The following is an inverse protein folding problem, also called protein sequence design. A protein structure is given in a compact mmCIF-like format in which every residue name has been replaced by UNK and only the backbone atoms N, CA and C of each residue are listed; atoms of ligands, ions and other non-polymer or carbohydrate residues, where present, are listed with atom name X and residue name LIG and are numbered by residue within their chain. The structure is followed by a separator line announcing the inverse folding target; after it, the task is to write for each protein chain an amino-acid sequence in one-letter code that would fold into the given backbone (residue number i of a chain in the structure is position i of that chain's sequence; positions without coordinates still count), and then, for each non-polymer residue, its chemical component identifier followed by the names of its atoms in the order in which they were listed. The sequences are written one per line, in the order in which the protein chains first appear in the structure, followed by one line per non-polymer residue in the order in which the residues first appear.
data_IF_618832240335
#
_entry.id   IF_618832240335
#
_cell.length_a   1.000
_cell.length_b   1.000
_cell.length_c   1.000
_cell.angle_alpha   90.00
_cell.angle_beta   90.00
_cell.angle_gamma   90.00
#
_symmetry.space_group_name_H-M   'P 1'
#
loop_
_entity.id
_entity.type
_entity.pdbx_description
1 polymer ?
#
# COMPACT_ATOMS: atom_id res chain seq x y z
N UNK A 1 -13.05 2.50 63.85
CA UNK A 1 -14.13 2.18 62.19
C UNK A 1 -14.32 3.09 61.38
N UNK A 2 -13.91 4.29 61.89
CA UNK A 2 -13.56 5.57 60.62
C UNK A 2 -12.30 4.83 59.60
N UNK A 3 -11.33 4.36 60.48
CA UNK A 3 -9.84 4.32 58.96
C UNK A 3 -10.02 3.47 58.45
N UNK A 4 -11.07 2.21 58.95
CA UNK A 4 -10.94 0.89 57.91
C UNK A 4 -12.07 1.24 56.52
N UNK A 5 -13.21 2.12 56.78
CA UNK A 5 -13.85 2.89 55.98
C UNK A 5 -12.90 3.93 54.83
N UNK A 6 -12.35 4.51 55.32
CA UNK A 6 -11.31 5.41 54.48
C UNK A 6 -10.64 4.12 53.80
N UNK A 7 -9.82 3.34 54.11
CA UNK A 7 -9.32 2.40 53.48
C UNK A 7 -10.09 1.66 52.96
N UNK A 8 -10.81 1.53 52.57
CA UNK A 8 -11.95 0.48 51.72
C UNK A 8 -12.39 1.61 50.46
N UNK A 9 -12.84 3.00 50.81
CA UNK A 9 -13.09 3.51 50.02
C UNK A 9 -11.96 4.14 48.89
N UNK A 10 -10.23 4.67 49.49
CA UNK A 10 -9.31 4.44 48.73
C UNK A 10 -8.78 3.15 48.05
N UNK A 11 -9.07 2.26 48.20
CA UNK A 11 -8.70 0.66 47.70
C UNK A 11 -9.56 0.69 46.54
N UNK A 12 -10.72 1.03 46.45
CA UNK A 12 -12.16 1.17 45.30
C UNK A 12 -11.58 2.20 44.60
N UNK A 13 -11.47 3.32 44.90
CA UNK A 13 -10.90 4.14 44.13
C UNK A 13 -9.80 3.93 43.00
N UNK A 14 -8.78 3.32 43.92
CA UNK A 14 -7.38 2.88 42.89
C UNK A 14 -7.65 1.60 42.03
N UNK A 15 -8.83 0.83 42.68
CA UNK A 15 -9.09 -0.26 41.56
C UNK A 15 -10.01 -0.08 40.64
N UNK A 16 -11.08 0.99 40.68
CA UNK A 16 -11.54 2.04 39.59
C UNK A 16 -10.51 2.05 38.85
N UNK A 17 -9.64 3.20 38.97
CA UNK A 17 -8.82 4.08 38.52
C UNK A 17 -8.05 2.36 37.64
N UNK A 18 -7.13 1.43 38.27
CA UNK A 18 -6.81 0.78 37.38
C UNK A 18 -7.48 -0.17 36.39
N UNK A 19 -8.75 -0.12 36.71
CA UNK A 19 -9.74 -1.17 35.74
C UNK A 19 -10.59 0.13 34.60
N UNK A 20 -10.09 1.02 35.26
CA UNK A 20 -10.18 2.39 34.22
C UNK A 20 -8.89 2.73 32.61
N UNK A 21 -7.93 2.28 33.46
CA UNK A 21 -6.45 2.52 32.88
C UNK A 21 -6.45 1.21 32.09
N UNK A 22 -6.82 0.14 32.22
CA UNK A 22 -6.85 -0.84 31.89
C UNK A 22 -7.84 -1.46 30.86
N UNK A 23 -9.40 -0.65 31.05
CA UNK A 23 -10.12 -0.43 30.01
C UNK A 23 -9.63 0.52 28.98
N UNK A 24 -8.78 1.65 29.00
CA UNK A 24 -9.24 2.63 28.82
C UNK A 24 -7.46 2.88 28.06
N UNK A 25 -6.37 2.11 28.81
CA UNK A 25 -5.10 2.05 28.41
C UNK A 25 -4.91 1.50 26.78
N UNK A 26 -5.83 0.87 26.55
CA UNK A 26 -5.91 0.57 24.78
C UNK A 26 -6.00 1.74 24.07
N UNK A 27 -6.23 2.81 24.35
CA UNK A 27 -6.54 3.59 23.64
C UNK A 27 -5.47 4.95 23.65
N UNK A 28 -4.64 4.58 23.39
CA UNK A 28 -3.18 5.45 22.96
C UNK A 28 -3.16 6.22 21.79
N UNK A 29 -4.11 5.67 20.85
CA UNK A 29 -4.46 6.55 19.52
C UNK A 29 -5.89 7.22 19.28
N UNK A 30 -5.72 8.83 20.16
CA UNK A 30 -6.74 9.28 19.96
C UNK A 30 -6.57 10.53 18.71
N UNK A 31 -5.72 9.99 17.43
CA UNK A 31 -6.40 10.07 16.34
C UNK A 31 -7.17 9.18 15.48
N UNK A 32 -8.51 9.21 15.49
CA UNK A 32 -9.72 8.55 15.09
C UNK A 32 -8.67 8.09 13.79
N UNK A 33 -8.18 7.26 13.05
CA UNK A 33 -7.75 6.90 11.73
C UNK A 33 -8.31 7.17 11.06
N UNK A 34 -7.57 8.78 9.77
CA UNK A 34 -8.35 9.56 8.96
C UNK A 34 -8.38 8.29 7.94
N UNK A 35 -10.07 8.46 7.78
CA UNK A 35 -10.35 7.21 6.71
C UNK A 35 -9.68 7.80 5.53
N UNK A 36 -9.01 6.61 5.41
CA UNK A 36 -8.04 6.66 4.11
C UNK A 36 -9.02 6.92 2.81
N UNK A 37 -9.68 7.91 2.40
CA UNK A 37 -10.30 8.72 1.51
C UNK A 37 -10.03 8.72 0.09
N UNK A 38 -10.50 8.07 -1.00
CA UNK A 38 -10.12 8.77 -2.45
C UNK A 38 -9.93 10.04 -2.73
N UNK A 39 -8.86 11.11 -3.25
CA UNK A 39 -9.23 12.39 -4.06
C UNK A 39 -9.36 12.36 -5.44
N UNK A 40 -10.48 12.67 -5.90
CA UNK A 40 -10.85 13.05 -7.52
C UNK A 40 -10.21 14.46 -8.40
N UNK A 41 -8.65 14.24 -8.19
CA UNK A 41 -8.28 15.40 -9.39
C UNK A 41 -7.29 14.59 -9.90
N UNK A 42 -7.84 14.00 -11.43
CA UNK A 42 -7.10 13.41 -12.07
C UNK A 42 -7.72 14.52 -13.23
N UNK A 43 -6.74 15.34 -14.13
CA UNK A 43 -7.32 16.21 -15.50
C UNK A 43 -6.65 15.18 -16.13
N UNK A 44 -7.93 14.84 -17.02
CA UNK A 44 -7.65 14.04 -18.38
C UNK A 44 -7.31 14.25 -19.70
N UNK A 45 -6.32 13.78 -20.21
CA UNK A 45 -6.22 13.97 -21.67
C UNK A 45 -7.24 14.60 -22.42
N UNK A 46 -7.02 15.61 -23.31
CA UNK A 46 -7.87 15.74 -24.44
C UNK A 46 -8.47 14.16 -25.24
N UNK A 47 -7.35 13.58 -25.48
CA UNK A 47 -8.14 12.82 -26.52
C UNK A 47 -8.27 11.40 -25.41
N UNK A 48 -9.08 10.76 -25.86
CA UNK A 48 -9.01 9.19 -25.22
C UNK A 48 -8.25 8.61 -25.86
N UNK A 49 -7.44 7.31 -24.81
CA UNK A 49 -6.45 6.64 -25.32
C UNK A 49 -7.21 5.40 -26.73
N UNK A 50 -6.71 4.94 -27.22
CA UNK A 50 -7.12 3.78 -28.33
C UNK A 50 -7.65 2.70 -28.12
N UNK A 51 -7.49 2.58 -26.44
CA UNK A 51 -7.87 1.04 -25.45
C UNK A 51 -8.87 1.73 -24.96
N UNK A 52 -9.57 3.00 -24.99
CA UNK A 52 -10.70 3.25 -24.17
C UNK A 52 -12.08 2.86 -24.66
N UNK A 53 -12.39 1.77 -25.47
CA UNK A 53 -13.57 1.13 -25.39
C UNK A 53 -13.47 -0.37 -25.35
N UNK A 54 -11.92 -0.31 -25.06
CA UNK A 54 -11.74 -1.72 -24.26
C UNK A 54 -11.66 -2.01 -22.98
N UNK A 55 -12.24 -0.03 -22.07
CA UNK A 55 -12.39 -0.45 -20.94
C UNK A 55 -13.66 -0.32 -20.55
N UNK A 56 -13.93 -1.97 -19.37
CA UNK A 56 -15.35 -1.70 -19.24
C UNK A 56 -16.01 -1.14 -18.01
N UNK A 57 -15.21 0.06 -17.13
CA UNK A 57 -15.69 1.00 -16.67
C UNK A 57 -14.82 2.29 -16.60
N UNK A 58 -16.42 3.68 -16.83
CA UNK A 58 -15.91 4.78 -17.15
C UNK A 58 -14.81 5.56 -16.36
N UNK A 59 -15.04 4.91 -15.02
CA UNK A 59 -13.60 5.54 -13.92
C UNK A 59 -13.19 4.43 -13.05
N UNK A 60 -11.72 4.30 -13.26
CA UNK A 60 -10.87 3.50 -12.60
C UNK A 60 -9.88 3.75 -11.49
N UNK A 61 -10.24 3.15 -10.65
CA UNK A 61 -9.34 3.32 -9.63
C UNK A 61 -8.43 2.33 -9.44
N UNK A 62 -6.93 2.21 -9.84
CA UNK A 62 -5.99 1.14 -9.05
C UNK A 62 -6.16 0.90 -8.24
N UNK A 63 -6.30 1.73 -7.17
CA UNK A 63 -5.72 1.25 -5.90
C UNK A 63 -7.44 1.41 -4.57
N UNK A 64 -7.13 0.75 -3.87
CA UNK A 64 -8.19 0.12 -2.97
C UNK A 64 -8.21 1.00 -1.61
N UNK A 65 -9.27 1.74 -1.18
CA UNK A 65 -9.53 3.15 -0.33
C UNK A 65 -10.22 1.96 1.03
N UNK A 66 -9.29 1.97 2.03
CA UNK A 66 -10.39 1.38 3.24
C UNK A 66 -11.64 2.12 3.25
N UNK A 67 -11.98 2.94 2.98
CA UNK A 67 -13.63 4.32 3.33
C UNK A 67 -14.17 3.00 2.05
N UNK A 68 -13.73 2.25 1.09
CA UNK A 68 -14.44 2.42 0.00
C UNK A 68 -14.76 1.13 -0.97
N UNK A 69 -13.37 0.16 -0.69
CA UNK A 69 -13.16 -0.75 -1.36
C UNK A 69 -13.98 -1.61 -1.35
N UNK A 70 -14.63 -1.92 -0.61
CA UNK A 70 -15.66 -3.51 -0.67
C UNK A 70 -16.67 -2.93 -1.71
N UNK A 71 -17.11 -1.41 -1.70
CA UNK A 71 -18.58 -1.29 -2.49
C UNK A 71 -18.27 -1.03 -3.91
N UNK A 72 -16.37 -0.40 -4.08
CA UNK A 72 -15.75 -0.68 -5.95
C UNK A 72 -15.82 -2.02 -6.14
N UNK A 73 -15.51 -3.01 -4.88
CA UNK A 73 -15.68 -4.83 -5.39
C UNK A 73 -16.95 -5.01 -5.56
N UNK A 74 -17.91 -4.75 -5.34
CA UNK A 74 -19.34 -4.93 -5.38
C UNK A 74 -19.61 -4.44 -6.76
N UNK A 75 -19.34 -3.56 -6.80
CA UNK A 75 -20.12 -2.77 -8.34
C UNK A 75 -19.12 -2.74 -9.33
N UNK A 76 -17.73 -3.62 -9.36
CA UNK A 76 -17.23 -4.44 -10.51
C UNK A 76 -16.94 -5.88 -10.32
N UNK A 77 -17.54 -6.30 -9.54
CA UNK A 77 -17.71 -7.96 -9.27
C UNK A 77 -16.85 -8.34 -8.84
N UNK A 78 -15.21 -7.82 -8.62
CA UNK A 78 -13.95 -8.36 -8.01
C UNK A 78 -14.67 -9.35 -6.55
N UNK A 79 -15.85 -8.92 -6.13
CA UNK A 79 -16.43 -9.62 -4.65
C UNK A 79 -16.48 -10.85 -5.20
N UNK A 80 -16.78 -11.25 -6.30
CA UNK A 80 -17.51 -12.86 -6.80
C UNK A 80 -16.12 -13.87 -7.32
N UNK A 81 -14.83 -13.11 -7.37
CA UNK A 81 -13.73 -14.44 -7.63
C UNK A 81 -12.57 -13.87 -6.00
N UNK A 82 -11.89 -15.17 -6.56
CA UNK A 82 -11.14 -15.00 -4.93
C UNK A 82 -9.81 -14.75 -5.72
N UNK A 83 -8.73 -14.18 -4.97
CA UNK A 83 -7.27 -13.37 -5.50
C UNK A 83 -6.59 -14.72 -6.55
N UNK A 84 -5.74 -14.08 -7.63
CA UNK A 84 -5.65 -12.79 -7.75
C UNK A 84 -6.57 -11.96 -8.47
N UNK A 85 -7.58 -12.02 -8.86
CA UNK A 85 -8.62 -11.72 -9.90
C UNK A 85 -10.33 -10.98 -8.70
N UNK A 86 -9.89 -11.10 -7.72
CA UNK A 86 -10.88 -10.26 -6.83
C UNK A 86 -11.09 -11.01 -4.92
N UNK A 87 -11.47 -10.77 -4.45
CA UNK A 87 -11.56 -10.57 -2.96
C UNK A 87 -12.67 -11.17 -2.33
N UNK A 88 -13.48 -12.24 -2.67
CA UNK A 88 -14.20 -12.92 -2.12
C UNK A 88 -13.76 -13.55 -1.10
N UNK A 89 -13.03 -13.97 -0.31
CA UNK A 89 -12.12 -14.65 0.46
C UNK A 89 -11.67 -14.26 1.28
N UNK A 90 -11.28 -12.99 0.96
CA UNK A 90 -9.93 -12.12 0.93
C UNK A 90 -9.67 -10.70 1.61
N UNK A 91 -11.30 -10.24 1.71
CA UNK A 91 -12.08 -9.19 1.91
C UNK A 91 -11.61 -8.51 3.59
N UNK A 92 -11.49 -9.36 4.70
CA UNK A 92 -11.09 -9.27 5.65
C UNK A 92 -9.60 -8.93 5.80
N UNK A 93 -8.36 -9.58 4.93
CA UNK A 93 -7.08 -9.27 5.06
C UNK A 93 -7.23 -8.26 4.55
N UNK A 94 -7.83 -7.75 3.38
CA UNK A 94 -7.99 -6.53 2.57
C UNK A 94 -8.02 -5.27 4.11
N UNK A 95 -9.32 -5.81 4.71
CA UNK A 95 -9.87 -4.77 5.70
C UNK A 95 -8.40 -4.50 6.45
N UNK A 96 -8.02 -5.24 6.80
CA UNK A 96 -7.08 -5.10 8.42
C UNK A 96 -5.71 -5.03 7.51
N UNK A 97 -5.18 -5.20 6.38
CA UNK A 97 -4.07 -4.06 5.74
C UNK A 97 -4.23 -2.66 5.45
N UNK A 98 -5.44 -2.37 4.79
CA UNK A 98 -6.16 -1.17 4.10
C UNK A 98 -5.79 -0.53 5.64
N UNK A 99 -6.05 -1.04 6.90
CA UNK A 99 -6.33 -0.37 7.93
C UNK A 99 -5.29 0.44 8.88
N UNK A 100 -3.73 0.29 7.85
CA UNK A 100 -2.06 -0.02 8.61
C UNK A 100 -1.96 1.16 7.28
N UNK A 101 -2.42 1.61 5.87
CA UNK A 101 -2.12 2.43 5.31
C UNK A 101 -2.46 4.04 5.22
N UNK A 102 -2.17 4.73 4.88
CA UNK A 102 -2.23 6.30 5.20
C UNK A 102 -3.04 7.09 3.77
N UNK A 103 -2.21 6.60 2.84
CA UNK A 103 -2.98 7.10 1.52
C UNK A 103 -3.55 5.79 0.50
N UNK A 104 -4.31 6.07 -0.54
CA UNK A 104 -4.94 5.13 -1.66
C UNK A 104 -4.39 6.25 -2.69
N UNK A 105 -4.17 7.48 -2.83
CA UNK A 105 -4.23 8.24 -3.80
C UNK A 105 -3.09 8.07 -5.17
N UNK A 106 -3.83 8.46 -6.48
CA UNK A 106 -3.17 7.90 -7.21
C UNK A 106 -1.83 8.73 -7.12
N UNK A 107 -2.16 10.03 -7.21
CA UNK A 107 -0.46 11.13 -7.47
C UNK A 107 -1.35 12.07 -5.88
N UNK A 108 0.20 12.66 -5.84
CA UNK A 108 -0.18 13.88 -4.74
C UNK A 108 -0.94 15.04 -4.50
N UNK A 109 -1.27 15.33 -3.57
CA UNK A 109 -2.16 16.39 -3.58
C UNK A 109 -2.08 17.98 -4.60
N UNK A 110 -0.65 17.84 -4.37
CA UNK A 110 0.05 18.72 -5.74
C UNK A 110 0.05 18.92 -7.32
N UNK A 111 0.11 17.70 -7.31
CA UNK A 111 -0.24 16.93 -8.96
C UNK A 111 -0.81 17.94 -9.92
N UNK A 112 -0.57 18.69 -10.27
CA UNK A 112 -1.23 19.62 -11.31
C UNK A 112 -0.79 19.25 -12.96
N UNK A 113 -0.05 18.14 -13.22
CA UNK A 113 0.29 18.28 -14.20
C UNK A 113 -0.75 16.99 -15.47
N UNK A 114 -1.63 17.80 -16.44
CA UNK A 114 -2.43 17.21 -17.01
C UNK A 114 -1.47 16.72 -18.33
N UNK A 115 -2.31 15.14 -18.30
CA UNK A 115 -1.90 14.11 -19.51
C UNK A 115 -0.58 13.89 -19.15
N UNK A 116 -0.37 13.60 -18.05
CA UNK A 116 1.07 12.61 -17.79
C UNK A 116 1.22 11.65 -19.03
N UNK A 117 2.51 11.44 -19.61
CA UNK A 117 3.59 10.65 -20.23
C UNK A 117 3.88 9.64 -19.43
N UNK A 118 3.43 8.61 -19.91
CA UNK A 118 3.93 6.93 -18.99
C UNK A 118 4.88 6.22 -19.29
N UNK A 119 5.96 5.86 -18.80
CA UNK A 119 6.82 4.44 -19.26
C UNK A 119 6.54 2.87 -17.87
N UNK A 120 6.66 2.45 -18.76
CA UNK A 120 6.86 1.09 -18.06
C UNK A 120 8.28 0.49 -17.92
N UNK A 121 8.77 0.33 -17.40
CA UNK A 121 10.64 -0.29 -17.10
C UNK A 121 10.09 -1.72 -17.05
N UNK A 122 10.04 -2.57 -17.99
CA UNK A 122 10.55 -4.04 -16.87
C UNK A 122 12.52 -4.30 -16.78
N UNK A 123 12.35 -5.54 -16.57
CA UNK A 123 13.59 -6.12 -16.08
C UNK A 123 14.29 -7.19 -17.14
N UNK A 124 13.84 -6.69 -17.95
CA UNK A 124 14.43 -7.69 -19.19
C UNK A 124 15.98 -7.45 -19.39
N UNK A 125 16.80 -8.05 -19.64
CA UNK A 125 18.25 -7.85 -20.11
C UNK A 125 18.52 -6.85 -21.33
N UNK A 126 17.57 -6.97 -22.22
CA UNK A 126 17.44 -6.18 -23.47
C UNK A 126 17.90 -4.76 -23.28
N UNK A 127 17.63 -4.38 -22.42
CA UNK A 127 18.19 -2.72 -21.96
C UNK A 127 19.79 -2.85 -21.59
N UNK A 128 20.43 -3.82 -21.51
CA UNK A 128 21.57 -3.76 -21.10
C UNK A 128 22.44 -2.79 -22.51
N UNK A 129 23.37 -1.71 -22.41
CA UNK A 129 24.06 -1.12 -23.08
C UNK A 129 23.21 -0.53 -24.19
N UNK A 130 21.93 -0.06 -23.84
CA UNK A 130 20.94 0.70 -24.46
C UNK A 130 21.16 2.25 -24.11
N UNK A 131 21.68 2.55 -22.75
CA UNK A 131 21.75 3.79 -22.85
C UNK A 131 20.28 4.82 -22.49
N UNK A 132 19.05 4.19 -22.61
CA UNK A 132 18.43 4.31 -22.32
C UNK A 132 17.66 5.84 -21.03
N UNK A 133 18.42 5.22 -20.22
CA UNK A 133 18.48 6.54 -18.41
C UNK A 133 17.67 7.33 -19.08
N UNK A 134 18.11 8.58 -19.52
CA UNK A 134 17.93 9.74 -19.86
C UNK A 134 16.16 9.76 -20.49
N UNK A 135 16.10 9.02 -21.14
CA UNK A 135 15.00 9.32 -22.09
C UNK A 135 13.51 8.46 -20.98
N UNK A 136 14.19 7.17 -20.59
CA UNK A 136 13.60 6.91 -19.31
C UNK A 136 13.37 7.91 -18.53
N UNK A 137 14.14 8.70 -17.89
CA UNK A 137 14.24 10.22 -16.67
C UNK A 137 13.42 11.02 -17.67
N UNK A 138 13.04 11.13 -18.52
CA UNK A 138 12.09 12.32 -19.57
C UNK A 138 10.73 12.31 -19.65
N UNK A 139 9.89 11.24 -18.77
CA UNK A 139 8.92 11.05 -18.95
C UNK A 139 7.87 11.58 -17.17
N UNK A 140 6.93 12.03 -17.19
CA UNK A 140 6.14 12.39 -16.16
C UNK A 140 6.09 11.48 -15.00
N UNK A 141 5.92 9.77 -15.73
CA UNK A 141 5.47 8.89 -14.71
C UNK A 141 6.07 7.83 -15.05
N UNK A 142 6.86 6.88 -13.92
CA UNK A 142 7.98 5.75 -14.13
C UNK A 142 7.97 4.50 -13.48
N UNK A 143 7.21 3.37 -14.12
CA UNK A 143 6.76 2.48 -14.01
C UNK A 143 7.50 1.39 -13.29
N UNK A 144 8.01 0.74 -12.33
CA UNK A 144 8.76 -0.43 -12.42
C UNK A 144 8.17 -1.54 -11.94
N UNK A 145 9.18 -2.94 -11.78
CA UNK A 145 8.21 -3.79 -10.85
C UNK A 145 9.13 -4.89 -10.07
N UNK A 146 8.79 -5.51 -9.53
CA UNK A 146 10.09 -6.70 -8.78
C UNK A 146 11.33 -5.78 -8.56
N UNK A 147 12.15 -6.61 -8.38
CA UNK A 147 13.41 -6.15 -7.77
C UNK A 147 14.21 -5.59 -9.10
N UNK A 148 14.01 -5.34 -9.76
CA UNK A 148 14.42 -4.64 -10.69
C UNK A 148 15.53 -3.39 -10.19
N UNK A 149 16.76 -3.84 -10.23
CA UNK A 149 17.78 -2.63 -10.02
C UNK A 149 17.89 -1.62 -10.87
N UNK A 150 18.20 -0.24 -10.19
CA UNK A 150 18.57 1.22 -10.86
C UNK A 150 19.99 1.65 -10.40
N UNK A 151 20.28 1.28 -9.09
CA UNK A 151 21.51 1.31 -8.68
C UNK A 151 22.60 0.58 -9.79
N UNK A 152 23.61 1.56 -10.31
CA UNK A 152 24.87 0.56 -10.78
C UNK A 152 23.87 0.49 -12.72
N UNK A 153 22.75 1.00 -13.01
CA UNK A 153 22.18 0.72 -14.12
C UNK A 153 21.48 2.15 -14.31
N UNK A 154 22.09 2.94 -14.09
CA UNK A 154 21.30 4.63 -14.56
C UNK A 154 21.19 4.82 -15.77
N UNK A 155 22.42 4.39 -16.14
CA UNK A 155 22.37 4.99 -17.88
C UNK A 155 21.58 4.22 -18.49
N UNK A 156 20.99 2.57 -18.01
CA UNK A 156 20.58 1.96 -19.03
C UNK A 156 18.99 2.12 -18.63
N UNK A 157 18.94 2.79 -17.54
CA UNK A 157 17.46 2.37 -17.06
C UNK A 157 16.66 3.69 -16.19
N UNK A 158 17.40 4.37 -16.05
CA UNK A 158 17.48 5.83 -15.19
C UNK A 158 17.55 5.72 -13.87
N UNK A 159 17.23 7.04 -13.24
CA UNK A 159 17.29 6.87 -11.75
C UNK A 159 16.27 7.50 -11.20
N UNK A 160 14.99 7.99 -11.85
CA UNK A 160 13.85 8.10 -11.15
C UNK A 160 12.34 6.77 -11.08
N UNK A 161 11.83 6.69 -10.08
CA UNK A 161 10.95 5.58 -9.84
C UNK A 161 9.82 6.44 -9.36
N UNK A 162 8.36 6.20 -10.04
CA UNK A 162 7.46 6.84 -9.86
C UNK A 162 6.45 6.32 -9.04
N UNK A 163 6.29 4.66 -9.48
CA UNK A 163 5.52 3.20 -9.22
C UNK A 163 6.30 1.91 -9.20
N UNK A 164 6.51 1.24 -7.87
CA UNK A 164 7.19 0.41 -8.20
C UNK A 164 6.22 -0.77 -7.52
N UNK A 165 5.36 -1.66 -8.53
CA UNK A 165 4.98 -2.98 -8.28
C UNK A 165 5.38 -4.20 -7.60
N UNK A 166 5.11 -4.65 -6.68
CA UNK A 166 5.76 -5.45 -5.67
C UNK A 166 4.90 -6.38 -5.12
N UNK A 167 5.33 -7.92 -4.55
CA UNK A 167 4.36 -8.51 -3.84
C UNK A 167 6.23 -9.70 -2.55
N UNK A 168 5.49 -10.20 -1.88
CA UNK A 168 6.07 -10.13 -0.78
C UNK A 168 7.79 -11.17 -0.95
N UNK A 169 7.96 -11.67 -1.91
CA UNK A 169 9.10 -12.69 -2.49
C UNK A 169 9.88 -12.00 -3.85
N UNK A 170 9.28 -10.67 -3.93
CA UNK A 170 10.01 -9.99 -5.18
C UNK A 170 9.72 -8.18 -4.83
N UNK A 171 10.48 -8.40 -3.20
CA UNK A 171 10.58 -6.44 -3.02
C UNK A 171 11.84 -6.03 -2.60
N UNK A 172 12.45 -5.41 -2.76
CA UNK A 172 13.78 -4.37 -1.80
C UNK A 172 13.78 -4.76 -0.49
N UNK A 173 15.04 -5.30 0.31
CA UNK A 173 14.72 -4.94 1.59
C UNK A 173 16.03 -4.47 1.92
N UNK A 174 17.08 -4.02 1.12
CA UNK A 174 17.94 -3.45 1.53
C UNK A 174 17.90 -2.01 1.57
N UNK A 175 18.31 -0.95 2.75
CA UNK A 175 17.91 0.56 2.70
C UNK A 175 18.61 1.74 1.65
N UNK A 176 19.52 0.58 0.62
CA UNK A 176 20.26 1.25 -0.11
C UNK A 176 19.25 1.91 -1.45
N UNK A 177 18.30 0.87 -1.31
CA UNK A 177 17.65 0.75 -2.40
C UNK A 177 16.27 1.81 -2.26
N UNK A 178 16.31 2.40 -1.10
CA UNK A 178 14.85 3.25 -0.48
C UNK A 178 14.93 4.62 -1.24
N UNK A 179 14.03 4.61 -1.78
CA UNK A 179 13.24 6.52 -2.83
C UNK A 179 12.26 6.55 -1.92
N UNK A 180 12.58 7.81 -1.36
CA UNK A 180 11.20 8.63 -0.60
C UNK A 180 9.99 9.22 -1.42
N UNK A 181 10.50 9.02 -2.78
CA UNK A 181 9.50 9.82 -3.94
C UNK A 181 9.08 8.62 -4.68
N UNK A 182 9.14 7.07 -4.37
CA UNK A 182 8.54 6.14 -5.07
C UNK A 182 7.36 5.48 -4.26
N UNK A 183 5.97 5.53 -4.60
CA UNK A 183 4.70 4.84 -4.07
C UNK A 183 5.06 3.58 -4.95
N UNK A 184 4.88 2.23 -3.77
CA UNK A 184 5.20 0.95 -3.96
C UNK A 184 3.85 0.64 -4.05
N UNK A 185 3.13 -0.18 -5.16
CA UNK A 185 1.94 -0.86 -5.14
C UNK A 185 2.35 -2.62 -4.57
N UNK A 186 1.08 -3.19 -3.84
CA UNK A 186 1.21 -4.36 -3.63
C UNK A 186 0.10 -4.82 -4.27
N UNK A 187 0.83 -5.69 -4.98
CA UNK A 187 0.32 -6.98 -5.53
C UNK A 187 -0.17 -7.83 -5.14
N UNK A 188 -1.28 -8.48 -4.77
CA UNK A 188 -1.78 -9.37 -3.86
C UNK A 188 -2.10 -10.59 -4.72
N UNK A 189 -1.61 -11.64 -4.36
CA UNK A 189 -2.09 -13.13 -5.45
C UNK A 189 -2.75 -14.10 -4.75
N UNK A 190 -2.30 -14.00 -3.45
CA UNK A 190 -2.98 -15.25 -2.45
C UNK A 190 -3.03 -14.37 -0.57
N UNK A 191 -3.63 -14.63 0.00
CA UNK A 191 -4.53 -14.25 1.67
C UNK A 191 -2.94 -13.80 2.29
N UNK A 192 -1.63 -14.38 2.15
CA UNK A 192 -0.78 -14.93 2.97
C UNK A 192 0.06 -13.45 2.51
N UNK A 193 -0.04 -12.55 1.28
CA UNK A 193 0.79 -11.62 0.81
C UNK A 193 -0.09 -10.42 1.85
N UNK A 194 -1.44 -10.27 2.35
CA UNK A 194 -1.97 -9.48 2.78
C UNK A 194 -1.44 -9.59 4.26
N UNK A 195 -1.61 -10.56 4.99
CA UNK A 195 -1.31 -10.90 6.12
C UNK A 195 0.57 -10.36 6.32
N UNK A 196 1.07 -10.79 5.39
CA UNK A 196 2.59 -10.64 5.51
C UNK A 196 2.55 -8.95 5.26
N UNK A 197 1.62 -8.11 5.29
CA UNK A 197 1.74 -6.82 4.82
C UNK A 197 1.39 -6.28 6.43
N UNK A 198 0.37 -6.74 6.68
CA UNK A 198 -0.14 -6.26 7.85
C UNK A 198 0.58 -6.57 9.17
N UNK A 199 1.21 -8.10 9.08
CA UNK A 199 2.68 -8.34 10.76
C UNK A 199 3.62 -7.44 10.29
N UNK A 200 4.07 -7.12 8.91
CA UNK A 200 5.07 -5.67 9.08
C UNK A 200 5.10 -4.60 9.81
N UNK A 201 3.68 -4.04 9.54
CA UNK A 201 3.31 -2.89 9.34
C UNK A 201 3.09 -2.72 11.25
N UNK A 202 2.98 -4.20 11.90
CA UNK A 202 2.60 -4.47 13.03
C UNK A 202 3.51 -4.55 13.57
N UNK A 203 4.84 -4.82 13.26
CA UNK A 203 6.10 -5.21 13.86
C UNK A 203 5.82 -6.28 14.26
N UNK A 204 4.88 -7.06 13.95
CA UNK A 204 4.40 -8.65 14.46
C UNK A 204 5.53 -9.89 14.11
N UNK A 205 5.65 -10.89 14.48
CA UNK A 205 6.73 -12.01 13.85
C UNK A 205 6.15 -12.22 12.54
N UNK A 206 6.68 -12.45 11.41
CA UNK A 206 6.55 -12.73 10.45
C UNK A 206 6.28 -14.28 9.88
N UNK A 207 5.29 -14.39 9.76
CA UNK A 207 5.14 -15.95 9.21
C UNK A 207 5.26 -16.24 7.85
N UNK A 208 6.79 -17.03 7.60
CA UNK A 208 7.01 -17.35 6.04
C UNK A 208 6.57 -18.51 5.69
N UNK A 209 5.58 -18.67 6.29
CA UNK A 209 4.94 -20.58 5.68
C UNK A 209 4.00 -20.23 4.42
N UNK A 210 4.35 -21.13 2.93
CA UNK A 210 3.32 -20.60 2.44
C UNK A 210 3.22 -19.49 0.95
N UNK A 211 4.90 -19.04 1.37
CA UNK A 211 5.57 -18.43 0.27
C UNK A 211 6.59 -19.40 -0.39
N UNK A 212 6.63 -19.57 -1.53
CA UNK A 212 7.58 -20.46 -2.68
C UNK A 212 9.03 -19.89 -2.45
N UNK A 213 9.33 -19.03 -2.41
CA UNK A 213 10.59 -18.01 -1.65
C UNK A 213 10.54 -17.32 -0.40
N UNK A 214 11.71 -17.26 0.61
CA UNK A 214 11.14 -16.65 1.80
C UNK A 214 10.96 -15.03 1.56
N UNK A 215 10.26 -14.40 1.83
CA UNK A 215 9.84 -13.00 1.68
C UNK A 215 10.69 -12.67 2.09
N UNK A 216 10.72 -10.81 2.45
CA UNK A 216 11.11 -9.90 2.68
C UNK A 216 10.72 -10.06 4.59
N UNK A 217 11.44 -9.98 5.22
CA UNK A 217 11.30 -9.77 6.66
C UNK A 217 11.18 -8.30 7.19
N UNK A 218 11.66 -7.22 6.54
CA UNK A 218 11.45 -6.03 6.52
C UNK A 218 10.98 -5.03 5.55
N UNK A 219 10.22 -3.84 5.68
CA UNK A 219 10.05 -3.19 4.48
C UNK A 219 10.87 -1.92 4.61
N UNK A 220 11.69 -1.42 3.53
CA UNK A 220 12.14 -0.13 3.45
C UNK A 220 11.13 0.64 3.27
N UNK A 221 10.22 0.76 2.58
CA UNK A 221 8.91 1.30 2.58
C UNK A 221 7.82 2.41 3.63
N UNK A 222 7.60 3.31 3.67
CA UNK A 222 6.74 3.70 4.90
C UNK A 222 5.12 3.74 4.26
N UNK A 223 4.60 3.61 5.80
CA UNK A 223 2.71 3.21 5.37
C UNK A 223 1.89 4.09 4.03
N UNK A 224 2.68 5.48 4.34
CA UNK A 224 2.00 6.75 3.29
C UNK A 224 2.89 6.39 1.81
N UNK A 225 3.75 5.47 1.64
CA UNK A 225 3.88 5.01 0.21
C UNK A 225 3.40 4.11 -0.15
N UNK A 226 2.87 3.16 0.37
CA UNK A 226 1.94 1.88 -0.08
C UNK A 226 1.16 2.46 -0.50
N UNK A 227 0.38 1.69 -1.74
CA UNK A 227 -0.69 1.21 -1.91
C UNK A 227 -1.17 -0.07 -2.08
N UNK A 228 -2.11 -0.72 -1.99
CA UNK A 228 -2.96 -2.09 -2.66
C UNK A 228 -3.09 -1.98 -4.49
N UNK A 229 -3.35 -2.53 -4.48
CA UNK A 229 -3.80 -2.90 -6.13
C UNK A 229 -5.12 -3.76 -6.13
N UNK A 230 -6.20 -2.94 -6.59
CA UNK A 230 -7.63 -3.60 -6.88
C UNK A 230 -7.55 -4.71 -7.93
N UNK A 231 -7.78 -6.07 -7.05
CA UNK A 231 -7.21 -7.32 -7.50
C UNK A 231 -8.64 -7.20 -9.31
#
# INVERSE_FOLDING_TARGET
MRGYLVAIFLSAVFLYYVLHCILWGTNVYWVAPVEMKRRNKIQPCLSKPAFASLLRFHQFHPFLCAADFRKIASLYGSDKFDLPYGMRTSAEYFRLALSKLQSCDLFDEFDNIPCKKCVVVGNGGVLKNKTLGEKIDSYDVIIRMNNGPVLGHEEEVGRRTTFRLFYPESVFSDPIHNDPNTTVILTAFKPHDLRWLLELLMGDKINTNGFWKKPALNLIYKPYQIRILDP
#
